data_IF_255743320728
#
_entry.id   IF_255743320728
#
_cell.length_a   1.000
_cell.length_b   1.000
_cell.length_c   1.000
_cell.angle_alpha   90.00
_cell.angle_beta   90.00
_cell.angle_gamma   90.00
#
_symmetry.space_group_name_H-M   'P 1'
#
loop_
_entity.id
_entity.type
_entity.pdbx_description
1 polymer ?
#
# COMPACT_ATOMS: atom_id res chain seq x y z
N UNK A 1 27.80 15.08 3.07
CA UNK A 1 27.24 13.59 2.51
C UNK A 1 25.79 13.63 2.27
N UNK A 2 25.63 12.33 1.44
CA UNK A 2 24.57 12.01 0.57
C UNK A 2 23.99 10.50 1.23
N UNK A 3 23.21 9.95 1.38
CA UNK A 3 22.26 9.37 1.39
C UNK A 3 20.62 8.58 0.74
N UNK A 4 21.04 8.11 0.18
CA UNK A 4 19.57 7.52 -0.92
C UNK A 4 19.25 6.55 -1.01
N UNK A 5 17.72 6.27 -0.46
CA UNK A 5 16.84 5.04 0.23
C UNK A 5 15.91 5.23 -0.94
N UNK A 6 15.29 3.61 -1.55
CA UNK A 6 13.98 3.76 -1.85
C UNK A 6 13.44 2.47 -1.57
N UNK A 7 11.88 2.64 -1.19
CA UNK A 7 11.04 1.62 -0.95
C UNK A 7 10.10 1.51 -2.13
N UNK A 8 9.54 0.31 -2.37
CA UNK A 8 8.35 -0.18 -3.06
C UNK A 8 6.45 0.14 -2.08
N UNK A 9 6.06 0.51 -3.31
CA UNK A 9 4.70 0.57 -3.31
C UNK A 9 4.08 -1.07 -2.87
N UNK A 10 2.98 -1.14 -2.49
CA UNK A 10 2.19 -2.41 -2.00
C UNK A 10 1.25 -2.28 -2.67
N UNK A 11 0.44 -4.08 -2.81
CA UNK A 11 -1.12 -4.20 -3.47
C UNK A 11 -1.43 -5.47 -2.54
N UNK A 12 -2.06 -5.50 -2.13
CA UNK A 12 -3.48 -6.00 -1.01
C UNK A 12 -3.47 -7.42 -2.03
N UNK A 13 -3.11 -8.01 -1.76
CA UNK A 13 -3.43 -9.54 -2.60
C UNK A 13 -4.93 -10.35 -1.82
N UNK A 14 -4.74 -10.41 -0.76
CA UNK A 14 -5.58 -10.54 0.74
C UNK A 14 -5.81 -10.65 1.87
N UNK A 15 -6.91 -10.54 2.25
CA UNK A 15 -7.16 -9.59 3.91
C UNK A 15 -7.63 -8.29 3.84
N UNK A 16 -7.87 -7.91 3.09
CA UNK A 16 -8.33 -6.50 3.11
C UNK A 16 -9.26 -6.28 4.10
N UNK A 17 -9.57 -5.48 4.54
CA UNK A 17 -10.74 -5.29 5.72
C UNK A 17 -10.57 -6.74 7.20
N UNK A 18 -10.36 -7.52 6.65
CA UNK A 18 -10.55 -8.40 7.76
C UNK A 18 -9.22 -8.33 8.36
N UNK A 19 -8.14 -8.24 7.91
CA UNK A 19 -6.85 -7.72 8.22
C UNK A 19 -7.01 -6.45 9.79
N UNK A 20 -7.84 -5.95 9.71
CA UNK A 20 -8.25 -4.70 10.75
C UNK A 20 -8.87 -5.23 12.04
N UNK A 21 -8.64 -6.53 11.90
CA UNK A 21 -9.77 -7.30 12.95
C UNK A 21 -8.64 -8.86 12.92
N UNK A 22 -7.41 -8.60 12.61
CA UNK A 22 -6.40 -9.68 13.08
C UNK A 22 -6.76 -11.09 12.30
N UNK A 23 -6.68 -11.02 11.16
CA UNK A 23 -6.89 -11.80 10.29
C UNK A 23 -5.42 -12.08 9.52
N UNK A 24 -5.35 -12.78 8.38
CA UNK A 24 -3.52 -12.51 8.45
C UNK A 24 -4.09 -11.84 6.58
N UNK A 25 -3.47 -11.16 6.26
CA UNK A 25 -3.01 -10.73 4.99
C UNK A 25 -2.02 -10.98 3.95
N UNK A 26 -2.17 -11.32 2.92
CA UNK A 26 -0.72 -11.34 1.83
C UNK A 26 -0.63 -10.24 0.88
N UNK A 27 0.55 -9.58 1.22
CA UNK A 27 0.52 -8.33 0.10
C UNK A 27 1.93 -8.01 -0.14
N UNK A 28 2.01 -7.53 -1.99
CA UNK A 28 2.60 -7.69 -2.44
C UNK A 28 3.63 -6.61 -2.43
N UNK A 29 5.08 -6.09 -2.38
CA UNK A 29 5.69 -5.20 -2.34
C UNK A 29 5.85 -4.93 -4.36
N UNK A 30 5.21 -3.51 -4.78
CA UNK A 30 5.31 -3.19 -6.13
C UNK A 30 6.79 -3.26 -6.80
N UNK A 31 7.06 -3.08 -7.63
CA UNK A 31 8.58 -2.93 -8.54
C UNK A 31 8.17 -1.06 -8.68
N UNK A 32 7.18 -0.58 -8.61
CA UNK A 32 7.15 1.00 -8.73
C UNK A 32 7.93 1.15 -7.21
N UNK A 33 8.30 2.00 -6.91
CA UNK A 33 9.68 2.80 -5.70
C UNK A 33 9.40 3.93 -5.38
N UNK A 34 9.01 4.37 -4.33
CA UNK A 34 9.63 5.79 -3.87
C UNK A 34 10.76 6.16 -4.06
N UNK A 35 11.61 7.41 -4.12
CA UNK A 35 13.10 7.22 -3.42
C UNK A 35 13.20 9.00 -2.73
N UNK A 36 14.05 8.76 -1.55
CA UNK A 36 14.45 9.80 -1.09
C UNK A 36 16.09 10.00 -0.55
N UNK A 37 16.43 11.21 -0.83
CA UNK A 37 17.59 11.38 -1.27
C UNK A 37 17.93 12.61 0.33
N UNK A 38 18.99 12.45 1.09
CA UNK A 38 18.73 13.53 2.00
C UNK A 38 20.41 13.96 2.00
N UNK A 39 20.79 15.20 1.78
CA UNK A 39 22.15 15.13 0.76
C UNK A 39 22.42 16.95 1.70
N UNK A 40 23.73 17.23 2.03
CA UNK A 40 23.80 18.59 2.40
C UNK A 40 23.76 19.35 1.34
N UNK A 41 23.23 20.75 2.16
CA UNK A 41 22.67 22.21 1.00
C UNK A 41 23.56 23.09 1.03
N UNK A 42 23.86 24.02 0.65
CA UNK A 42 24.71 24.80 0.67
C UNK A 42 23.34 26.12 0.67
N UNK A 43 22.17 25.73 0.90
CA UNK A 43 21.41 26.93 1.76
C UNK A 43 21.43 27.41 3.22
N UNK A 44 21.00 28.46 3.99
CA UNK A 44 21.03 29.30 5.07
C UNK A 44 19.48 28.23 5.66
N UNK A 45 18.52 27.88 4.83
CA UNK A 45 17.60 27.05 5.38
C UNK A 45 17.33 25.10 5.01
N UNK A 46 16.64 24.53 5.47
CA UNK A 46 15.95 23.17 5.08
C UNK A 46 15.35 23.32 3.58
N UNK A 47 15.63 22.65 3.03
CA UNK A 47 14.88 22.30 1.55
C UNK A 47 14.20 21.16 1.64
N UNK A 48 13.23 20.94 1.38
CA UNK A 48 12.31 20.20 0.65
C UNK A 48 11.81 20.12 -0.80
N UNK A 49 12.25 19.38 -1.68
CA UNK A 49 12.18 19.31 -2.96
C UNK A 49 10.95 18.12 -3.36
N UNK A 50 9.79 18.38 -3.87
CA UNK A 50 9.17 17.40 -4.43
C UNK A 50 9.36 17.11 -6.23
N UNK A 51 9.23 15.57 -6.52
CA UNK A 51 9.27 15.66 -7.79
C UNK A 51 8.12 15.30 -8.54
N UNK A 52 7.15 14.99 -8.16
CA UNK A 52 5.57 14.92 -8.81
C UNK A 52 5.43 16.50 -8.93
N UNK A 53 5.46 17.28 -7.79
CA UNK A 53 5.10 18.59 -7.91
C UNK A 53 6.14 19.55 -8.94
N UNK A 54 7.63 19.23 -9.11
CA UNK A 54 8.67 20.06 -9.34
C UNK A 54 8.22 21.29 -8.62
N UNK A 55 8.61 21.42 -7.08
CA UNK A 55 8.68 22.37 -6.16
C UNK A 55 9.61 22.32 -5.43
N UNK A 56 9.88 23.22 -4.86
CA UNK A 56 11.14 23.63 -4.04
C UNK A 56 10.47 24.14 -2.35
N UNK A 57 10.09 23.64 -0.95
CA UNK A 57 10.10 24.36 -0.33
C UNK A 57 10.84 24.61 0.95
N UNK A 58 11.06 25.58 1.67
CA UNK A 58 11.96 26.01 2.43
C UNK A 58 11.71 26.50 3.92
N UNK A 59 12.28 25.70 4.78
CA UNK A 59 11.97 25.32 6.12
C UNK A 59 12.53 25.73 7.20
N UNK A 60 12.93 25.76 8.48
CA UNK A 60 13.26 25.86 9.59
C UNK A 60 12.63 24.72 10.59
N UNK A 61 14.18 24.09 11.67
CA UNK A 61 12.85 23.31 12.52
C UNK A 61 13.24 24.18 14.06
N UNK A 62 12.64 23.62 14.67
CA UNK A 62 12.61 24.89 16.29
C UNK A 62 13.17 23.92 17.46
N UNK A 63 12.80 24.40 18.49
CA UNK A 63 13.73 23.49 19.59
C UNK A 63 12.41 22.72 19.87
N UNK A 64 10.98 22.69 19.41
CA UNK A 64 10.01 21.80 19.67
C UNK A 64 10.23 20.35 18.80
N UNK A 65 11.31 20.95 17.81
CA UNK A 65 11.04 19.84 16.80
C UNK A 65 10.01 19.79 15.41
N UNK A 66 9.55 21.53 15.45
CA UNK A 66 8.52 21.63 14.70
C UNK A 66 9.02 22.30 13.96
N UNK A 67 8.06 22.17 12.24
CA UNK A 67 8.81 22.36 10.86
C UNK A 67 7.65 24.20 11.12
N UNK A 68 8.69 25.33 10.88
CA UNK A 68 8.34 26.38 10.84
C UNK A 68 8.29 26.66 9.03
N UNK A 69 7.69 26.99 8.34
CA UNK A 69 7.56 26.66 6.34
C UNK A 69 8.24 28.24 6.05
N UNK A 70 9.29 28.37 5.27
CA UNK A 70 9.40 29.71 5.29
C UNK A 70 8.59 30.49 3.87
N UNK A 71 8.30 29.57 2.85
CA UNK A 71 7.62 29.82 1.23
C UNK A 71 6.09 29.53 1.84
N UNK A 72 6.01 28.58 0.84
CA UNK A 72 4.49 27.77 0.29
C UNK A 72 4.57 26.64 1.34
N UNK A 73 3.57 26.13 2.03
CA UNK A 73 3.31 24.68 2.66
C UNK A 73 2.96 23.85 1.69
N UNK A 74 4.03 22.82 2.01
CA UNK A 74 3.66 21.42 0.64
C UNK A 74 2.41 20.48 1.03
N UNK A 75 1.65 20.89 2.17
CA UNK A 75 0.35 20.56 1.86
C UNK A 75 0.72 18.60 2.42
N UNK A 76 -0.59 18.03 1.67
CA UNK A 76 -0.11 16.44 1.94
C UNK A 76 1.60 15.95 2.44
N UNK A 77 2.60 16.50 1.16
CA UNK A 77 4.07 16.41 1.46
C UNK A 77 4.65 16.40 2.50
N UNK A 78 4.31 18.08 2.99
CA UNK A 78 4.85 18.33 4.25
C UNK A 78 4.38 17.56 5.45
N UNK A 79 3.55 17.07 5.68
CA UNK A 79 3.07 16.25 6.64
C UNK A 79 3.97 15.13 6.59
N UNK A 80 4.36 14.28 5.98
CA UNK A 80 5.27 13.31 6.01
C UNK A 80 6.58 13.84 6.66
N UNK A 81 7.41 15.28 6.33
CA UNK A 81 8.93 15.44 7.05
C UNK A 81 8.40 15.92 8.16
N UNK A 82 7.27 16.57 8.20
CA UNK A 82 7.17 17.03 9.92
C UNK A 82 6.46 16.05 11.13
N UNK A 83 5.66 14.81 10.44
CA UNK A 83 6.04 13.82 11.46
C UNK A 83 7.26 13.02 11.56
N UNK A 84 7.93 12.96 10.02
CA UNK A 84 9.12 12.21 10.59
C UNK A 84 10.11 13.03 11.36
N UNK A 85 10.40 13.92 11.12
CA UNK A 85 11.76 14.99 12.13
C UNK A 85 10.68 15.32 13.52
N UNK A 86 9.53 15.40 14.09
CA UNK A 86 8.70 15.66 15.40
C UNK A 86 9.08 13.87 15.35
N UNK A 87 8.77 12.71 15.49
CA UNK A 87 8.71 11.24 15.79
C UNK A 87 10.49 10.84 16.19
N UNK A 88 11.34 11.60 14.68
CA UNK A 88 12.94 10.50 15.46
C UNK A 88 13.75 11.76 16.12
N UNK A 89 12.90 12.91 16.09
CA UNK A 89 13.47 13.88 17.12
C UNK A 89 15.09 14.68 16.21
N UNK A 90 14.64 15.09 15.23
CA UNK A 90 16.39 15.24 14.74
C UNK A 90 15.92 16.70 14.45
N UNK A 91 16.82 17.40 14.00
CA UNK A 91 16.96 19.06 14.28
C UNK A 91 17.68 19.05 12.78
N UNK A 92 17.67 19.21 11.61
CA UNK A 92 17.99 19.09 10.40
C UNK A 92 18.32 20.44 10.05
N UNK A 93 19.69 21.01 9.59
CA UNK A 93 20.36 22.40 9.44
C UNK A 93 21.32 22.14 8.24
N UNK A 94 20.86 23.17 7.20
CA UNK A 94 21.20 23.08 5.88
C UNK A 94 21.16 21.71 5.28
N UNK A 95 19.94 21.12 5.21
CA UNK A 95 19.96 19.65 4.53
C UNK A 95 18.38 19.70 3.33
N UNK A 96 19.11 19.41 2.29
CA UNK A 96 17.99 18.85 1.56
C UNK A 96 17.19 17.42 1.53
N UNK A 97 15.96 17.62 1.61
CA UNK A 97 15.14 16.14 1.38
C UNK A 97 14.69 16.52 -0.30
N UNK A 98 14.83 15.33 -0.47
CA UNK A 98 14.24 15.28 -1.55
C UNK A 98 13.73 13.81 -1.86
N UNK A 99 12.08 14.40 -2.55
CA UNK A 99 11.26 13.17 -2.15
C UNK A 99 10.69 12.88 -3.86
N UNK A 100 10.96 11.74 -4.42
CA UNK A 100 10.41 11.33 -5.18
C UNK A 100 9.64 10.49 -5.51
N UNK A 101 8.48 10.50 -6.11
CA UNK A 101 7.65 9.46 -6.44
C UNK A 101 6.38 9.37 -7.41
N UNK A 102 7.42 9.45 -8.75
CA UNK A 102 7.15 9.41 -9.76
C UNK A 102 6.87 8.57 -10.41
N UNK A 103 7.14 7.07 -10.21
CA UNK A 103 6.25 5.93 -10.85
C UNK A 103 5.31 5.80 -10.01
N UNK A 104 5.16 6.61 -9.01
CA UNK A 104 3.29 6.43 -8.49
C UNK A 104 2.34 7.25 -9.30
N UNK A 105 2.59 8.08 -10.17
CA UNK A 105 1.72 8.21 -10.88
C UNK A 105 1.40 7.77 -12.77
N UNK A 106 0.62 7.78 -13.02
CA UNK A 106 0.20 7.66 -14.60
C UNK A 106 -0.33 8.59 -15.37
N UNK A 107 -0.24 9.37 -16.16
CA UNK A 107 -1.00 10.60 -16.76
C UNK A 107 -1.25 11.64 -15.60
N UNK A 108 -0.44 12.28 -14.88
CA UNK A 108 -0.67 12.76 -13.77
C UNK A 108 -1.72 12.33 -12.58
N UNK A 109 -2.21 11.25 -12.44
CA UNK A 109 -2.93 10.36 -11.69
C UNK A 109 -2.38 9.17 -10.98
N UNK A 110 -2.56 9.49 -9.54
CA UNK A 110 -2.00 8.23 -8.67
C UNK A 110 -2.70 7.54 -8.93
N UNK A 111 -1.86 6.25 -9.03
CA UNK A 111 -2.11 4.24 -9.26
C UNK A 111 -2.68 3.90 -8.12
N UNK A 112 -2.78 4.15 -6.75
CA UNK A 112 -3.33 3.69 -5.96
C UNK A 112 -2.43 2.53 -5.58
N UNK A 113 -1.24 2.17 -5.69
CA UNK A 113 -0.31 1.19 -4.95
C UNK A 113 0.19 1.85 -3.71
N UNK A 114 -0.06 2.81 -3.06
CA UNK A 114 0.59 3.01 -1.73
C UNK A 114 2.02 3.93 -1.79
N UNK A 115 1.92 4.74 -2.48
CA UNK A 115 2.89 6.06 -2.43
C UNK A 115 3.25 6.32 -1.04
N UNK A 116 1.84 6.74 -0.17
CA UNK A 116 2.21 6.87 1.27
C UNK A 116 3.06 6.12 1.96
N UNK A 117 3.04 4.73 1.39
CA UNK A 117 3.79 4.06 2.52
C UNK A 117 4.87 3.50 2.09
N UNK A 118 5.35 3.93 0.98
CA UNK A 118 6.63 3.71 0.42
C UNK A 118 7.65 4.98 0.76
N UNK A 119 6.95 6.30 0.72
CA UNK A 119 7.14 7.60 1.51
C UNK A 119 7.94 7.25 2.84
N UNK A 120 6.79 6.86 3.40
CA UNK A 120 6.87 6.70 5.43
C UNK A 120 8.44 5.89 5.05
N UNK A 121 8.23 4.31 4.85
CA UNK A 121 9.40 3.66 4.98
C UNK A 121 10.61 3.90 4.36
N UNK A 122 10.80 4.60 3.09
CA UNK A 122 12.02 5.06 2.22
C UNK A 122 12.35 6.29 3.36
N UNK A 123 11.36 7.10 4.31
CA UNK A 123 11.84 8.49 4.54
C UNK A 123 12.94 8.02 6.08
N UNK A 124 11.63 7.26 6.64
CA UNK A 124 12.21 6.90 8.08
C UNK A 124 13.76 6.19 8.28
N UNK A 125 13.96 5.27 7.05
CA UNK A 125 14.86 4.71 6.59
C UNK A 125 16.32 5.53 5.98
N UNK A 126 16.03 6.22 5.52
CA UNK A 126 17.24 7.69 4.59
C UNK A 126 17.36 8.62 6.25
N UNK A 127 16.55 8.69 6.95
CA UNK A 127 16.63 9.83 8.29
C UNK A 127 17.69 9.21 8.85
N UNK A 128 17.60 7.66 9.29
CA UNK A 128 18.18 6.49 10.36
C UNK A 128 19.50 6.56 9.91
N UNK A 129 19.91 6.42 8.21
CA UNK A 129 21.42 6.66 8.26
C UNK A 129 21.83 7.58 8.08
N UNK A 130 21.35 8.81 7.55
CA UNK A 130 21.83 10.00 7.21
C UNK A 130 22.47 10.86 8.69
N UNK A 131 21.66 10.60 9.80
CA UNK A 131 21.50 11.38 11.20
C UNK A 131 21.90 9.74 12.03
N UNK A 132 22.66 8.76 11.37
CA UNK A 132 22.98 7.77 12.16
C UNK A 132 22.31 7.20 13.84
N UNK A 133 21.37 7.27 13.82
CA UNK A 133 20.37 7.53 14.80
C UNK A 133 20.56 5.99 15.11
N UNK A 134 20.91 4.95 14.75
CA UNK A 134 21.40 3.31 14.97
C UNK A 134 20.03 2.33 15.27
N UNK A 135 18.88 2.74 14.68
CA UNK A 135 17.63 1.91 14.73
C UNK A 135 17.82 0.32 13.78
N UNK A 136 17.27 -0.69 14.65
CA UNK A 136 16.87 -1.60 14.31
C UNK A 136 16.12 -1.54 12.83
N UNK A 137 15.83 -2.92 12.55
CA UNK A 137 14.99 -3.10 11.20
C UNK A 137 13.65 -2.92 12.13
N UNK A 138 13.13 -3.76 13.35
CA UNK A 138 12.17 -3.58 14.06
C UNK A 138 12.08 -1.98 14.26
N UNK A 139 12.59 -1.39 15.02
CA UNK A 139 12.62 0.24 15.07
C UNK A 139 12.02 1.12 14.24
N UNK A 140 13.02 1.06 12.78
CA UNK A 140 12.32 1.78 11.68
C UNK A 140 11.20 1.36 11.17
N UNK A 141 10.83 0.16 11.50
CA UNK A 141 9.10 -0.40 10.60
C UNK A 141 8.12 0.17 11.82
N UNK A 142 8.88 0.30 12.83
CA UNK A 142 7.56 0.67 14.01
C UNK A 142 7.34 2.50 13.94
N UNK A 143 8.44 3.39 13.46
CA UNK A 143 8.94 4.17 13.50
C UNK A 143 7.74 4.46 12.16
N UNK A 144 8.18 3.57 10.98
CA UNK A 144 7.39 3.97 9.56
C UNK A 144 5.71 3.82 9.62
N UNK A 145 5.78 3.42 10.64
CA UNK A 145 3.92 2.81 10.63
C UNK A 145 3.51 4.04 11.88
N UNK A 146 4.21 4.60 12.62
CA UNK A 146 3.54 5.80 13.36
C UNK A 146 3.74 6.68 12.65
N UNK A 147 4.88 6.98 11.96
CA UNK A 147 4.84 8.33 10.97
C UNK A 147 3.32 7.86 9.80
N UNK A 148 3.64 7.08 9.26
CA UNK A 148 2.73 6.94 8.19
C UNK A 148 0.76 7.28 8.77
N UNK A 149 0.66 6.87 10.16
CA UNK A 149 -0.60 6.99 10.16
C UNK A 149 -0.85 8.20 10.79
N UNK A 150 0.03 8.49 11.20
CA UNK A 150 -0.05 10.27 11.54
C UNK A 150 -0.23 11.46 10.58
N UNK A 151 1.10 11.21 9.68
CA UNK A 151 0.80 11.93 8.11
C UNK A 151 -0.65 11.78 7.37
N UNK A 152 -1.25 10.67 7.32
CA UNK A 152 -2.34 10.10 7.05
C UNK A 152 -3.44 10.49 7.87
N UNK A 153 -3.56 10.59 9.05
CA UNK A 153 -4.70 10.45 9.62
C UNK A 153 -5.44 9.65 9.84
N UNK A 154 -5.08 8.18 9.51
CA UNK A 154 -5.48 6.98 9.54
C UNK A 154 -5.72 5.88 10.59
N UNK A 155 -6.54 5.32 10.43
CA UNK A 155 -6.84 4.29 11.92
C UNK A 155 -6.32 2.82 10.83
N UNK A 156 -5.57 2.75 9.64
CA UNK A 156 -5.16 1.40 9.28
C UNK A 156 -4.42 0.50 9.83
N UNK A 157 -4.12 -0.62 9.61
CA UNK A 157 -3.16 -1.64 10.60
C UNK A 157 -2.13 -1.32 10.25
N UNK A 158 -1.53 -0.92 8.84
CA UNK A 158 -0.07 -0.63 8.86
C UNK A 158 0.62 -1.99 8.47
N UNK A 159 0.19 -2.91 7.87
CA UNK A 159 0.09 -4.16 7.91
C UNK A 159 1.42 -3.77 5.83
N UNK A 160 0.98 -2.71 5.49
CA UNK A 160 1.44 -1.70 4.02
C UNK A 160 2.88 -1.48 4.56
N UNK A 161 2.53 -0.98 5.69
CA UNK A 161 3.82 0.01 5.87
C UNK A 161 4.97 -1.29 5.76
N UNK A 162 4.75 -2.19 7.01
CA UNK A 162 5.47 -3.42 6.78
C UNK A 162 5.93 -3.73 5.75
N UNK A 163 5.12 -4.09 4.85
CA UNK A 163 5.20 -4.73 3.32
C UNK A 163 6.76 -3.78 2.58
N UNK A 164 6.07 -2.23 2.51
CA UNK A 164 7.14 -1.71 1.96
C UNK A 164 8.19 -1.49 2.59
N UNK A 165 8.56 -1.62 4.12
CA UNK A 165 9.77 -1.51 4.67
C UNK A 165 10.37 -3.06 5.33
N UNK A 166 9.94 -3.94 4.79
CA UNK A 166 10.24 -5.20 4.32
C UNK A 166 10.98 -5.67 3.45
N UNK A 167 10.44 -5.11 2.00
CA UNK A 167 11.06 -4.92 0.52
C UNK A 167 11.88 -6.36 -0.20
N UNK A 168 10.67 -7.24 0.44
CA UNK A 168 10.97 -8.90 0.46
C UNK A 168 9.87 -9.47 -0.99
N UNK A 169 9.24 -8.74 -1.97
CA UNK A 169 8.52 -9.14 -2.58
C UNK A 169 6.93 -9.65 -1.71
N UNK A 170 6.78 -10.39 -1.72
CA UNK A 170 5.07 -10.89 -1.58
C UNK A 170 5.73 -11.54 0.04
N UNK A 171 4.85 -10.85 0.88
CA UNK A 171 4.44 -11.61 2.34
C UNK A 171 3.27 -11.52 3.15
N UNK A 172 2.89 -12.36 3.99
CA UNK A 172 2.15 -12.98 4.75
C UNK A 172 2.08 -12.13 5.88
N UNK A 173 1.69 -11.43 6.92
CA UNK A 173 1.24 -10.81 7.87
C UNK A 173 0.11 -10.98 8.54
N UNK A 174 0.80 -11.74 9.69
CA UNK A 174 -0.21 -12.38 10.78
C UNK A 174 -0.39 -10.97 12.06
N UNK A 175 -1.61 -10.20 12.38
CA UNK A 175 -1.71 -9.48 13.40
C UNK A 175 -2.09 -10.22 14.65
N UNK A 176 -1.21 -11.05 15.58
CA UNK A 176 -1.42 -11.83 16.65
C UNK A 176 -2.00 -10.95 17.86
N UNK A 177 -1.32 -9.89 18.16
CA UNK A 177 -2.18 -8.29 18.77
C UNK A 177 -1.94 -6.91 17.65
N UNK A 178 -2.21 -5.79 18.32
CA UNK A 178 -1.83 -4.52 18.25
C UNK A 178 -0.20 -4.63 18.51
N UNK A 179 0.31 -4.97 19.26
CA UNK A 179 1.58 -5.36 19.35
C UNK A 179 2.73 -5.88 19.12
N UNK A 180 1.85 -7.20 18.30
CA UNK A 180 2.84 -8.43 18.12
C UNK A 180 2.17 -8.54 16.50
N UNK A 181 2.86 -7.79 15.25
CA UNK A 181 2.96 -8.00 13.96
C UNK A 181 4.03 -9.16 13.67
N UNK A 182 3.60 -9.86 13.02
CA UNK A 182 4.69 -10.80 12.33
C UNK A 182 4.45 -10.98 11.31
N UNK A 183 5.56 -11.06 10.14
CA UNK A 183 5.57 -11.31 8.54
C UNK A 183 6.58 -12.78 8.41
N UNK A 184 6.08 -12.96 7.07
CA UNK A 184 6.84 -14.37 6.78
C UNK A 184 7.04 -14.16 5.19
N UNK A 185 8.53 -13.91 4.71
CA UNK A 185 8.50 -13.82 3.11
C UNK A 185 7.99 -14.74 2.46
N UNK A 186 7.16 -14.91 1.71
CA UNK A 186 6.76 -16.33 0.81
C UNK A 186 7.17 -15.85 -0.57
N UNK A 187 7.39 -17.17 -1.57
CA UNK A 187 7.44 -16.98 -2.81
C UNK A 187 7.20 -16.73 -3.70
N UNK A 188 6.67 -16.18 -4.46
CA UNK A 188 5.58 -15.73 -5.95
C UNK A 188 5.90 -17.24 -7.14
N UNK A 189 5.13 -18.01 -6.92
CA UNK A 189 5.02 -18.87 -7.92
C UNK A 189 5.55 -18.57 -9.25
N UNK A 190 6.13 -19.75 -9.82
CA UNK A 190 7.00 -18.92 -11.26
C UNK A 190 6.24 -18.81 -12.47
N UNK A 191 4.62 -19.76 -12.71
CA UNK A 191 3.89 -20.06 -13.41
C UNK A 191 2.47 -19.02 -13.41
N UNK A 192 2.78 -18.28 -11.97
CA UNK A 192 1.74 -16.72 -11.83
C UNK A 192 1.95 -16.05 -12.09
N UNK A 193 0.85 -15.53 -12.77
CA UNK A 193 1.15 -13.63 -13.48
C UNK A 193 0.24 -12.83 -12.78
N UNK A 194 0.45 -11.61 -12.30
CA UNK A 194 -0.09 -10.68 -12.30
C UNK A 194 0.17 -9.51 -13.05
N UNK A 195 -1.17 -8.69 -13.30
CA UNK A 195 -1.51 -7.34 -13.86
C UNK A 195 -2.15 -6.73 -12.99
N UNK A 196 -1.58 -5.39 -12.90
CA UNK A 196 -2.35 -4.22 -12.29
C UNK A 196 -3.25 -2.99 -13.59
N UNK A 197 -4.57 -3.09 -13.42
CA UNK A 197 -5.54 -2.51 -13.72
C UNK A 197 -5.70 -1.12 -13.39
N UNK A 198 -5.69 0.17 -13.60
CA UNK A 198 -5.87 1.11 -13.01
C UNK A 198 -7.07 1.79 -13.36
N UNK A 199 -7.67 1.94 -12.50
CA UNK A 199 -9.48 2.45 -12.56
C UNK A 199 -9.51 3.82 -12.99
N UNK A 200 -10.25 4.75 -13.40
CA UNK A 200 -10.54 6.32 -13.68
C UNK A 200 -11.47 6.85 -12.18
N UNK A 201 -11.32 6.06 -11.18
CA UNK A 201 -12.06 6.19 -9.74
C UNK A 201 -11.10 6.42 -8.92
N UNK A 202 -10.62 7.29 -7.99
CA UNK A 202 -10.10 7.23 -7.03
C UNK A 202 -10.96 6.73 -5.69
N UNK A 203 -9.78 6.37 -4.70
CA UNK A 203 -10.55 5.63 -3.60
C UNK A 203 -10.70 6.30 -1.95
N UNK A 204 -11.99 6.64 -1.82
CA UNK A 204 -11.90 7.15 -0.18
C UNK A 204 -11.61 6.23 0.91
N UNK A 205 -10.35 5.57 0.88
CA UNK A 205 -9.67 4.58 1.52
C UNK A 205 -10.11 4.76 3.34
N UNK A 206 -10.03 6.03 3.41
CA UNK A 206 -9.99 6.33 5.26
C UNK A 206 -11.49 6.40 5.30
N UNK A 207 -12.97 7.04 4.70
CA UNK A 207 -13.78 7.01 4.91
C UNK A 207 -14.95 5.92 5.06
N UNK A 208 -14.07 4.59 3.78
CA UNK A 208 -14.31 3.16 3.68
C UNK A 208 -14.10 2.84 5.04
N UNK A 209 -13.04 2.63 5.28
CA UNK A 209 -12.75 2.33 6.82
C UNK A 209 -13.26 2.58 8.13
N UNK A 210 -13.65 3.87 7.99
CA UNK A 210 -14.35 4.22 9.22
C UNK A 210 -16.10 3.47 9.00
N UNK A 211 -16.82 3.32 7.85
CA UNK A 211 -17.51 2.75 7.56
C UNK A 211 -17.50 1.23 8.31
N UNK A 212 -16.62 0.60 7.28
CA UNK A 212 -16.63 -0.62 7.64
C UNK A 212 -16.82 -1.41 9.23
N UNK A 213 -16.11 -0.09 10.23
CA UNK A 213 -15.88 0.18 11.65
C UNK A 213 -17.29 0.15 12.36
N UNK A 214 -18.03 1.02 11.87
CA UNK A 214 -19.42 1.23 12.17
C UNK A 214 -20.27 0.57 11.89
N UNK A 215 -20.32 -0.35 10.18
CA UNK A 215 -21.36 -1.58 10.12
C UNK A 215 -20.82 -2.30 10.94
N UNK A 216 -19.54 -3.00 10.83
CA UNK A 216 -19.13 -3.91 11.79
C UNK A 216 -19.64 -4.19 13.25
N UNK A 217 -19.73 -2.83 14.00
CA UNK A 217 -20.03 -2.89 14.96
C UNK A 217 -22.00 -3.21 15.57
N UNK A 218 -22.74 -3.00 14.33
CA UNK A 218 -24.01 -2.70 14.44
C UNK A 218 -24.21 -4.11 13.71
N UNK A 219 -23.67 -4.85 13.12
CA UNK A 219 -23.44 -6.41 12.90
C UNK A 219 -22.88 -7.74 13.19
N UNK A 220 -22.88 -7.32 14.10
CA UNK A 220 -21.95 -8.59 15.28
C UNK A 220 -22.15 -9.90 14.84
N UNK A 221 -23.54 -10.48 14.50
CA UNK A 221 -23.44 -12.37 14.16
C UNK A 221 -23.16 -11.94 13.16
N UNK A 222 -23.56 -11.25 11.63
CA UNK A 222 -22.99 -11.37 10.87
C UNK A 222 -21.44 -11.19 10.63
N UNK A 223 -20.61 -10.37 11.01
CA UNK A 223 -19.32 -10.46 11.56
C UNK A 223 -18.62 -11.25 12.00
N UNK A 224 -19.05 -12.78 13.09
CA UNK A 224 -18.81 -13.66 13.50
C UNK A 224 -18.89 -14.55 12.44
N UNK A 225 -19.79 -14.67 11.68
CA UNK A 225 -20.01 -15.92 10.56
C UNK A 225 -18.82 -15.70 9.60
N UNK A 226 -18.61 -14.15 9.00
CA UNK A 226 -17.33 -13.86 8.16
C UNK A 226 -16.34 -14.32 9.17
N UNK A 227 -16.02 -13.91 10.32
CA UNK A 227 -14.78 -14.30 10.49
C UNK A 227 -14.03 -15.77 10.49
N UNK A 228 -15.57 -16.68 10.75
CA UNK A 228 -15.02 -18.08 10.72
C UNK A 228 -15.29 -18.70 9.46
N UNK A 229 -15.82 -18.40 8.37
CA UNK A 229 -15.36 -18.48 7.07
C UNK A 229 -14.16 -17.97 6.53
N UNK A 230 -13.29 -16.65 6.92
CA UNK A 230 -12.09 -16.26 6.26
C UNK A 230 -11.06 -16.97 7.38
N UNK A 231 -11.45 -17.18 8.38
CA UNK A 231 -10.42 -18.02 9.28
C UNK A 231 -10.32 -19.12 8.38
N UNK A 232 -11.28 -20.28 7.63
CA UNK A 232 -10.64 -21.62 7.43
C UNK A 232 -10.31 -21.03 6.03
N UNK A 233 -10.45 -19.97 5.07
CA UNK A 233 -10.25 -19.81 4.06
C UNK A 233 -8.49 -19.29 4.08
N UNK A 234 -7.87 -18.31 5.16
CA UNK A 234 -6.72 -17.55 5.12
C UNK A 234 -5.95 -18.95 5.60
N UNK A 235 -6.11 -19.62 6.08
CA UNK A 235 -5.26 -21.10 6.47
C UNK A 235 -4.65 -21.67 5.05
N UNK A 236 -6.48 -22.02 4.23
CA UNK A 236 -6.05 -22.73 3.02
C UNK A 236 -5.03 -21.96 2.07
N UNK A 237 -5.28 -20.47 2.22
CA UNK A 237 -4.83 -19.39 1.36
C UNK A 237 -2.44 -19.62 1.57
N UNK A 238 -2.52 -19.50 2.95
CA UNK A 238 -1.50 -19.75 3.49
C UNK A 238 -0.57 -20.79 3.20
N UNK A 239 -1.32 -21.84 3.10
CA UNK A 239 -1.01 -22.86 2.56
C UNK A 239 -0.56 -23.07 1.46
N UNK A 240 -1.79 -22.60 0.36
CA UNK A 240 -1.45 -22.66 -1.46
C UNK A 240 -0.04 -21.85 -1.45
N UNK A 241 -0.07 -20.58 -0.93
CA UNK A 241 0.94 -19.84 -1.59
C UNK A 241 2.60 -20.34 -0.55
N UNK A 242 2.58 -21.42 0.78
CA UNK A 242 4.07 -21.43 1.20
C UNK A 242 4.07 -22.99 0.19
N UNK A 243 3.48 -23.35 -0.21
CA UNK A 243 3.34 -24.49 -1.70
C UNK A 243 4.12 -24.02 -2.84
N UNK A 244 3.42 -22.98 -3.42
CA UNK A 244 3.58 -22.58 -4.62
C UNK A 244 2.28 -23.37 -5.74
N UNK A 245 1.58 -24.07 -4.57
CA UNK A 245 0.19 -24.33 -5.35
C UNK A 245 -0.67 -23.30 -6.33
N UNK A 246 -0.31 -22.80 -7.36
CA UNK A 246 -1.12 -21.97 -8.20
C UNK A 246 -2.47 -22.25 -8.55
N UNK A 247 -2.76 -23.33 -8.72
CA UNK A 247 -3.85 -23.87 -9.06
C UNK A 247 -5.00 -23.79 -7.64
N UNK A 248 -4.61 -24.00 -6.38
CA UNK A 248 -5.32 -23.84 -4.97
C UNK A 248 -5.59 -22.75 -4.99
N UNK A 249 -4.08 -21.54 -5.09
CA UNK A 249 -4.17 -19.94 -5.58
C UNK A 249 -4.78 -19.13 -6.00
N UNK A 250 -5.61 -19.88 -7.28
CA UNK A 250 -6.52 -19.26 -7.84
C UNK A 250 -8.07 -19.80 -7.69
N UNK A 251 -8.38 -21.05 -7.04
CA UNK A 251 -9.08 -21.31 -6.06
C UNK A 251 -9.86 -20.32 -5.29
N UNK A 252 -8.95 -20.60 -4.40
CA UNK A 252 -8.91 -19.94 -2.78
C UNK A 252 -9.23 -18.29 -3.25
N UNK A 253 -8.50 -17.65 -4.17
CA UNK A 253 -8.55 -16.38 -4.50
C UNK A 253 -10.26 -15.70 -5.12
N UNK A 254 -10.67 -16.98 -5.71
CA UNK A 254 -12.07 -16.83 -6.01
C UNK A 254 -13.30 -16.53 -4.95
N UNK A 255 -12.87 -17.32 -3.70
CA UNK A 255 -13.51 -17.88 -2.75
C UNK A 255 -13.27 -16.51 -1.96
N UNK A 256 -12.29 -15.99 -1.76
CA UNK A 256 -11.72 -14.65 -0.74
C UNK A 256 -12.33 -13.26 -1.69
N UNK A 257 -12.78 -13.32 -3.21
CA UNK A 257 -13.24 -12.74 -3.65
C UNK A 257 -14.98 -12.27 -3.65
N UNK A 258 -15.65 -13.75 -3.33
CA UNK A 258 -16.84 -14.11 -2.75
C UNK A 258 -17.03 -13.49 -1.50
N UNK A 259 -16.23 -13.70 -0.84
CA UNK A 259 -16.47 -13.37 1.00
C UNK A 259 -16.32 -11.66 0.79
N UNK A 260 -15.07 -10.90 -0.14
CA UNK A 260 -15.17 -9.53 -0.20
C UNK A 260 -17.01 -9.26 -0.87
N UNK A 261 -17.21 -9.66 -1.90
CA UNK A 261 -18.79 -8.96 -1.82
C UNK A 261 -19.34 -9.41 -1.05
N UNK A 262 -19.63 -10.55 -0.60
CA UNK A 262 -20.78 -11.07 0.58
C UNK A 262 -20.34 -9.52 1.85
N UNK A 263 -19.21 -9.48 2.19
CA UNK A 263 -18.61 -8.16 2.85
C UNK A 263 -19.79 -6.59 2.37
N UNK A 264 -18.89 -6.76 1.31
CA UNK A 264 -19.43 -5.34 0.11
C UNK A 264 -20.89 -4.98 0.26
N UNK A 265 -21.81 -6.16 0.51
CA UNK A 265 -22.85 -6.33 0.06
C UNK A 265 -23.87 -6.00 1.35
N UNK A 266 -23.37 -6.35 2.37
CA UNK A 266 -23.76 -6.09 3.46
C UNK A 266 -23.81 -4.99 3.95
N UNK A 267 -22.27 -4.24 4.03
CA UNK A 267 -21.78 -3.39 4.53
C UNK A 267 -21.88 -2.06 4.10
N UNK A 268 -22.11 -2.07 2.37
CA UNK A 268 -22.94 -0.92 1.62
C UNK A 268 -21.01 0.02 1.27
N UNK A 269 -19.81 -1.04 1.58
CA UNK A 269 -19.29 0.28 1.48
C UNK A 269 -18.45 0.70 -0.03
N UNK A 270 -18.95 0.06 -1.27
CA UNK A 270 -18.60 0.68 -2.06
C UNK A 270 -17.40 -0.49 -3.03
N UNK A 271 -17.21 -1.06 -2.47
CA UNK A 271 -15.64 -1.85 -2.92
C UNK A 271 -15.77 -2.11 -3.78
N UNK A 272 -16.71 -2.34 -5.04
CA UNK A 272 -16.79 -2.89 -6.59
C UNK A 272 -17.16 -1.30 -7.05
N UNK A 273 -16.64 -0.84 -7.19
CA UNK A 273 -17.44 0.22 -8.50
C UNK A 273 -17.74 -0.54 -9.63
N UNK A 274 -18.74 0.41 -10.36
CA UNK A 274 -18.90 -0.54 -11.38
C UNK A 274 -18.35 -0.60 -12.74
N UNK A 275 -17.13 0.31 -12.66
CA UNK A 275 -15.70 -0.04 -13.27
C UNK A 275 -15.37 -1.75 -12.77
N UNK A 276 -15.02 -1.82 -11.46
CA UNK A 276 -14.35 -2.83 -10.88
C UNK A 276 -15.48 -4.47 -11.44
N UNK A 277 -16.92 -3.92 -11.57
CA UNK A 277 -17.59 -4.85 -11.78
C UNK A 277 -17.39 -5.32 -13.13
N UNK A 278 -17.32 -4.33 -14.11
CA UNK A 278 -17.32 -4.96 -15.76
C UNK A 278 -16.25 -5.27 -15.92
N UNK A 279 -14.65 -4.97 -15.21
CA UNK A 279 -13.37 -5.52 -15.42
C UNK A 279 -13.46 -6.91 -14.59
N UNK A 280 -14.12 -7.45 -13.15
CA UNK A 280 -14.30 -8.44 -13.06
C UNK A 280 -14.89 -9.33 -14.12
N UNK A 281 -16.35 -8.83 -14.40
CA UNK A 281 -17.34 -10.09 -15.63
C UNK A 281 -16.49 -10.06 -17.10
N UNK A 282 -15.47 -9.51 -17.35
CA UNK A 282 -14.61 -8.91 -18.51
C UNK A 282 -13.56 -10.21 -18.59
N UNK A 283 -12.85 -9.97 -17.38
CA UNK A 283 -12.26 -11.69 -16.29
C UNK A 283 -12.79 -12.78 -16.89
N UNK A 284 -13.87 -12.82 -15.66
CA UNK A 284 -14.42 -13.82 -15.82
C UNK A 284 -14.46 -14.56 -17.16
N UNK A 285 -15.48 -13.98 -17.85
CA UNK A 285 -16.02 -14.12 -19.26
C UNK A 285 -14.31 -15.14 -20.04
N UNK A 286 -13.73 -14.34 -19.67
CA UNK A 286 -11.93 -15.04 -20.43
C UNK A 286 -11.51 -16.03 -19.48
N UNK A 287 -12.12 -16.17 -18.76
CA UNK A 287 -11.66 -17.42 -17.69
C UNK A 287 -10.35 -16.99 -16.31
N UNK A 288 -10.75 -15.87 -15.79
CA UNK A 288 -9.37 -15.51 -15.51
C UNK A 288 -10.09 -14.65 -14.19
N UNK A 289 -9.35 -14.92 -13.12
CA UNK A 289 -9.26 -13.59 -11.86
C UNK A 289 -9.01 -12.63 -11.93
N UNK A 290 -10.14 -11.64 -11.26
CA UNK A 290 -9.95 -10.23 -11.12
C UNK A 290 -10.43 -9.91 -9.63
N UNK A 291 -9.98 -8.86 -9.01
CA UNK A 291 -10.77 -8.40 -7.96
C UNK A 291 -10.03 -6.49 -7.82
N UNK A 292 -10.77 -5.75 -6.97
CA UNK A 292 -10.24 -4.46 -6.45
C UNK A 292 -9.17 -4.79 -5.36
N UNK A 293 -7.90 -3.90 -5.55
CA UNK A 293 -6.71 -4.44 -4.15
C UNK A 293 -7.04 -3.23 -3.04
N UNK A 294 -6.94 -3.74 -2.08
CA UNK A 294 -7.00 -2.15 -0.51
C UNK A 294 -8.07 -2.03 -0.36
N UNK A 295 -8.44 -0.83 -0.24
CA UNK A 295 -9.90 -0.85 0.19
C UNK A 295 -11.04 -0.72 -0.72
N UNK A 296 -10.80 -1.00 -2.15
CA UNK A 296 -11.40 -0.55 -3.46
C UNK A 296 -12.22 0.61 -3.71
N UNK A 297 -13.27 0.57 -3.88
CA UNK A 297 -13.63 2.07 -4.47
C UNK A 297 -13.42 2.65 -5.91
N UNK A 298 -12.25 2.31 -6.32
CA UNK A 298 -11.46 2.67 -7.38
C UNK A 298 -10.23 2.28 -7.42
N UNK A 299 -8.86 3.38 -7.76
CA UNK A 299 -7.70 3.28 -7.69
C UNK A 299 -7.43 2.15 -8.85
N UNK A 300 -6.65 0.79 -7.99
CA UNK A 300 -6.39 -0.48 -8.72
C UNK A 300 -7.17 -1.79 -8.55
N UNK A 301 -7.37 -2.47 -9.40
CA UNK A 301 -7.89 -3.68 -9.35
C UNK A 301 -6.58 -4.67 -10.40
N UNK A 302 -6.48 -5.81 -9.34
CA UNK A 302 -5.54 -7.22 -10.87
C UNK A 302 -6.29 -8.37 -10.84
N UNK A 303 -5.24 -8.82 -11.77
CA UNK A 303 -5.65 -9.86 -12.30
C UNK A 303 -4.41 -10.73 -12.13
N UNK A 304 -4.99 -12.12 -11.77
CA UNK A 304 -4.42 -13.24 -11.47
C UNK A 304 -4.74 -13.93 -12.75
N UNK A 305 -3.73 -15.21 -12.96
CA UNK A 305 -4.00 -16.56 -14.15
C UNK A 305 -2.24 -16.88 -14.08
N UNK A 306 -2.53 -18.73 -14.31
CA UNK A 306 -0.98 -19.42 -15.17
C UNK A 306 -1.48 -18.88 -16.36
N UNK A 307 -2.22 -18.65 -17.08
CA UNK A 307 -2.34 -18.20 -19.12
C UNK A 307 -1.81 -17.37 -19.04
N UNK A 308 -0.45 -17.57 -19.84
CA UNK A 308 -0.12 -15.41 -20.14
C UNK A 308 -1.08 -15.50 -21.83
N UNK A 309 -1.53 -16.54 -22.47
CA UNK A 309 -2.47 -16.62 -23.90
C UNK A 309 -3.90 -15.42 -23.22
N UNK A 310 -4.01 -16.14 -22.33
CA UNK A 310 -5.33 -15.66 -21.79
C UNK A 310 -5.22 -13.83 -21.40
N UNK A 311 -4.34 -13.96 -20.33
CA UNK A 311 -3.73 -12.31 -20.12
C UNK A 311 -3.75 -11.83 -21.33
N UNK A 312 -2.87 -11.92 -22.58
CA UNK A 312 -2.46 -11.29 -23.58
C UNK A 312 -3.93 -10.67 -24.31
N UNK A 313 -5.04 -11.65 -23.98
CA UNK A 313 -6.21 -10.93 -25.17
C UNK A 313 -7.37 -10.76 -24.03
N UNK A 314 -6.93 -10.71 -22.47
CA UNK A 314 -7.98 -9.68 -21.68
C UNK A 314 -7.06 -8.67 -21.95
N UNK A 315 -6.05 -8.10 -21.76
CA UNK A 315 -5.22 -6.73 -21.90
C UNK A 315 -5.49 -5.95 -23.13
N UNK A 316 -5.62 -6.95 -24.48
CA UNK A 316 -6.52 -6.21 -25.39
C UNK A 316 -7.92 -5.41 -25.55
N UNK A 317 -8.50 -6.50 -24.61
CA UNK A 317 -9.78 -6.07 -24.53
C UNK A 317 -10.18 -4.55 -23.44
N UNK A 318 -9.21 -4.78 -22.34
CA UNK A 318 -9.10 -3.69 -21.45
C UNK A 318 -8.51 -2.16 -22.06
N UNK A 319 -7.19 -1.96 -23.09
CA UNK A 319 -6.70 -1.15 -23.68
C UNK A 319 -8.02 -0.98 -24.11
N UNK A 320 -8.89 -1.48 -25.19
CA UNK A 320 -9.95 -0.65 -26.17
C UNK A 320 -10.92 -0.34 -25.47
N UNK A 321 -11.11 -0.10 -24.13
CA UNK A 321 -11.49 0.67 -22.79
C UNK A 321 -10.96 1.87 -22.57
N UNK A 322 -9.72 2.17 -22.93
CA UNK A 322 -9.50 2.89 -22.32
C UNK A 322 -8.55 3.16 -21.01
N UNK A 323 -8.27 1.83 -20.47
CA UNK A 323 -7.89 1.47 -19.11
C UNK A 323 -6.64 0.83 -18.81
N UNK A 324 -5.79 1.70 -18.14
CA UNK A 324 -4.29 1.42 -18.62
C UNK A 324 -3.60 0.17 -17.33
N UNK A 325 -2.92 -0.88 -17.85
CA UNK A 325 -2.51 -1.87 -17.20
C UNK A 325 -0.93 -1.50 -16.81
N UNK A 326 -0.84 -2.21 -15.32
CA UNK A 326 0.68 -1.78 -15.34
C UNK A 326 1.50 -3.40 -14.89
N UNK A 327 2.60 -3.02 -14.96
CA UNK A 327 3.26 -4.84 -14.12
C UNK A 327 3.58 -4.51 -13.22
N UNK A 328 3.22 -5.23 -12.25
CA UNK A 328 3.12 -4.50 -10.09
C UNK A 328 4.64 -5.47 -10.10
N UNK A 329 5.31 -6.93 -10.95
CA UNK A 329 5.96 -7.53 -10.72
C UNK A 329 7.08 -7.04 -11.92
N UNK A 330 8.70 -7.16 -11.38
CA UNK A 330 9.09 -7.44 -12.68
C UNK A 330 9.11 -8.95 -13.38
#
# INVERSE_FOLDING_TARGET
MKVEVSAPGKVFISGEYLALDGSPATILSTKQRAKITIEDSNNTFNVLYSLPLNKSFAFNVNNDFKIDWINDDPEEMGLFIEQAILEMQIKPTKVQFVIDTTNFYFQNKKIGIGSSVAISSALTNAINKYFDKGYSQKKIIDTAISLHKRAQDTLGSGLDVIAASADSGLIECDLKTASQKSWTVLEWPSDLIIKGVITNKQSRTKQMIEEYFQSRNHNKEFFKELQLKAKVLFKGLSSAWRYKDTRSILELMEEHNLLMQELNKKYHLGIYTDEHKDLENLASQSGLFYKPSGAGGGDLGFILSDSEIKVKKLLMKIKKRNLEVIDLRD
#
